data_IF_145417166640
#
_entry.id   IF_145417166640
#
_cell.length_a   1.000
_cell.length_b   1.000
_cell.length_c   1.000
_cell.angle_alpha   90.00
_cell.angle_beta   90.00
_cell.angle_gamma   90.00
#
_symmetry.space_group_name_H-M   'P 1'
#
loop_
_entity.id
_entity.type
_entity.pdbx_description
1 polymer ?
#
# COMPACT_ATOMS: atom_id res chain seq x y z
N UNK A 1 27.06 28.49 4.39
CA UNK A 1 27.54 26.92 3.57
C UNK A 1 26.85 26.83 3.08
N UNK A 2 27.26 26.07 1.50
CA UNK A 2 26.55 25.28 0.64
C UNK A 2 25.81 24.08 0.98
N UNK A 3 24.62 23.97 0.79
CA UNK A 3 24.37 22.80 0.82
C UNK A 3 25.06 21.69 0.15
N UNK A 4 25.82 21.00 0.31
CA UNK A 4 26.14 19.49 -0.65
C UNK A 4 24.61 18.56 -0.28
N UNK A 5 24.48 18.67 -1.81
CA UNK A 5 23.54 17.52 -2.37
C UNK A 5 24.46 16.19 -2.42
N UNK A 6 24.39 15.04 -1.91
CA UNK A 6 24.95 13.84 -2.51
C UNK A 6 23.83 13.18 -3.73
N UNK A 7 24.61 13.25 -4.66
CA UNK A 7 23.74 12.49 -6.15
C UNK A 7 23.98 10.93 -5.87
N UNK A 8 23.21 10.50 -5.65
CA UNK A 8 23.53 8.82 -5.42
C UNK A 8 22.91 8.28 -6.78
N UNK A 9 23.87 7.31 -7.37
CA UNK A 9 23.57 6.70 -8.66
C UNK A 9 22.79 5.59 -8.21
N UNK A 10 21.17 5.38 -8.49
CA UNK A 10 20.21 4.14 -8.78
C UNK A 10 20.54 3.40 -10.02
N UNK A 11 21.22 2.12 -9.48
CA UNK A 11 21.18 1.56 -11.03
C UNK A 11 20.11 0.65 -11.16
N UNK A 12 19.21 0.79 -12.03
CA UNK A 12 17.73 0.06 -11.94
C UNK A 12 18.27 -1.10 -13.48
N UNK A 13 17.46 -2.15 -12.64
CA UNK A 13 17.00 -3.08 -13.51
C UNK A 13 16.35 -3.70 -13.49
N UNK A 14 15.89 -4.06 -15.67
CA UNK A 14 14.47 -4.27 -15.91
C UNK A 14 14.46 -5.54 -16.46
N UNK A 15 13.73 -6.40 -16.61
CA UNK A 15 13.20 -7.66 -17.54
C UNK A 15 13.05 -7.23 -18.21
N UNK A 16 12.61 -8.55 -19.23
CA UNK A 16 12.42 -8.20 -20.96
C UNK A 16 11.43 -7.26 -20.98
N UNK A 17 9.95 -7.70 -20.35
CA UNK A 17 8.92 -6.83 -20.39
C UNK A 17 8.59 -5.93 -19.70
N UNK A 18 9.91 -4.54 -19.45
CA UNK A 18 10.02 -3.88 -18.78
C UNK A 18 9.65 -3.40 -17.24
N UNK A 19 9.26 -4.69 -16.81
CA UNK A 19 9.46 -4.40 -15.24
C UNK A 19 10.66 -3.86 -14.41
N UNK A 20 10.08 -3.53 -13.58
CA UNK A 20 11.44 -3.02 -12.30
C UNK A 20 11.86 -4.22 -11.73
N UNK A 21 13.03 -4.64 -11.83
CA UNK A 21 13.16 -6.15 -10.97
C UNK A 21 14.36 -5.56 -9.71
N UNK A 22 15.04 -5.05 -9.75
CA UNK A 22 15.91 -4.45 -8.99
C UNK A 22 16.53 -3.02 -9.34
N UNK A 23 17.46 -2.58 -7.93
CA UNK A 23 18.34 -1.19 -8.20
C UNK A 23 17.86 0.03 -6.44
N UNK A 24 16.61 -0.94 -5.92
CA UNK A 24 16.25 0.38 -5.08
C UNK A 24 16.32 -0.45 -3.57
N UNK A 25 17.16 -1.00 -3.66
CA UNK A 25 16.82 -2.20 -2.21
C UNK A 25 16.19 -3.51 -2.03
N UNK A 26 15.03 -3.34 -3.22
CA UNK A 26 14.27 -4.48 -3.15
C UNK A 26 14.37 -5.82 -4.59
N UNK A 27 14.26 -7.12 -4.69
CA UNK A 27 13.86 -7.91 -5.87
C UNK A 27 12.62 -8.18 -5.69
N UNK A 28 12.31 -7.53 -7.11
CA UNK A 28 11.05 -7.95 -7.54
C UNK A 28 10.67 -9.47 -8.53
N UNK A 29 10.05 -10.14 -8.33
CA UNK A 29 9.67 -11.59 -8.84
C UNK A 29 8.45 -11.11 -9.55
N UNK A 30 7.89 -11.25 -11.15
CA UNK A 30 7.01 -11.02 -11.93
C UNK A 30 6.23 -12.58 -12.28
N UNK A 31 5.22 -12.70 -12.48
CA UNK A 31 4.52 -14.02 -13.06
C UNK A 31 4.81 -14.45 -14.29
N UNK A 32 4.56 -15.28 -15.12
CA UNK A 32 4.18 -15.37 -16.10
C UNK A 32 2.85 -14.51 -16.89
N UNK A 33 2.04 -14.04 -16.11
CA UNK A 33 0.93 -13.03 -16.73
C UNK A 33 1.26 -11.53 -16.71
N UNK A 34 2.98 -11.67 -15.90
CA UNK A 34 3.43 -10.14 -15.81
C UNK A 34 3.20 -9.33 -14.92
N UNK A 35 2.39 -9.85 -13.94
CA UNK A 35 1.77 -9.70 -12.40
C UNK A 35 2.91 -9.27 -11.02
N UNK A 36 3.52 -8.82 -10.13
CA UNK A 36 4.42 -8.54 -9.15
C UNK A 36 3.54 -9.43 -8.63
N UNK A 37 4.73 -10.83 -8.29
CA UNK A 37 4.44 -11.75 -7.68
C UNK A 37 4.99 -12.01 -6.05
N UNK A 38 6.32 -11.50 -5.74
CA UNK A 38 6.95 -11.15 -4.87
C UNK A 38 8.17 -10.51 -4.64
N UNK A 39 8.43 -10.04 -3.73
CA UNK A 39 9.60 -8.76 -2.96
C UNK A 39 10.18 -9.38 -2.13
N UNK A 40 11.57 -9.32 -2.33
CA UNK A 40 12.66 -9.99 -1.45
C UNK A 40 13.13 -8.76 -0.92
N UNK A 41 14.06 -8.40 0.34
CA UNK A 41 14.99 -7.62 0.80
C UNK A 41 16.00 -7.20 -0.02
N UNK A 42 16.76 -6.70 -0.37
CA UNK A 42 18.24 -6.81 -1.08
C UNK A 42 17.94 -6.46 -2.69
N UNK A 43 19.22 -7.22 -3.03
CA UNK A 43 18.86 -7.31 -4.66
C UNK A 43 18.92 -8.89 -5.50
N UNK A 44 18.66 -9.88 -4.79
CA UNK A 44 17.61 -10.69 -5.58
C UNK A 44 17.60 -11.85 -4.42
N UNK A 45 17.18 -13.24 -4.70
CA UNK A 45 16.34 -14.10 -3.87
C UNK A 45 16.91 -14.74 -2.49
N UNK A 46 18.60 -13.96 -2.51
CA UNK A 46 18.92 -14.42 -1.59
C UNK A 46 18.72 -13.90 0.38
N UNK A 47 17.52 -12.78 0.01
CA UNK A 47 17.48 -11.69 1.27
C UNK A 47 16.33 -12.85 1.53
N UNK A 48 15.76 -11.74 2.34
CA UNK A 48 14.11 -12.30 3.61
C UNK A 48 13.16 -12.39 2.11
N UNK A 49 12.37 -13.16 1.83
CA UNK A 49 11.07 -12.55 1.67
C UNK A 49 9.83 -11.93 2.05
N UNK A 50 9.76 -10.71 1.73
CA UNK A 50 8.76 -10.06 2.14
C UNK A 50 7.63 -10.13 2.25
N UNK A 51 7.06 -9.76 0.80
CA UNK A 51 5.99 -10.24 0.43
C UNK A 51 5.32 -10.99 -0.43
N UNK A 52 4.36 -10.86 -0.39
CA UNK A 52 4.04 -12.12 -1.39
C UNK A 52 2.46 -12.02 -2.13
N UNK A 53 1.82 -12.31 -2.92
CA UNK A 53 0.86 -11.96 -3.54
C UNK A 53 0.37 -12.59 -4.29
N UNK A 54 -1.33 -13.07 -3.91
CA UNK A 54 -2.09 -14.05 -4.82
C UNK A 54 -2.91 -13.38 -5.70
N UNK A 55 -2.94 -13.53 -6.66
CA UNK A 55 -4.08 -12.39 -7.52
C UNK A 55 -5.59 -13.42 -8.20
N UNK A 56 -6.70 -12.19 -7.86
CA UNK A 56 -7.72 -13.41 -8.32
C UNK A 56 -7.60 -13.60 -9.24
N UNK A 57 -8.41 -15.21 -9.91
CA UNK A 57 -7.77 -15.73 -11.42
C UNK A 57 -8.75 -14.69 -12.67
N UNK A 58 -9.63 -13.81 -12.31
CA UNK A 58 -10.51 -13.37 -13.04
C UNK A 58 -10.51 -11.72 -13.73
N UNK A 59 -10.08 -11.35 -12.10
CA UNK A 59 -10.13 -9.67 -12.01
C UNK A 59 -9.14 -8.99 -11.54
N UNK A 60 -7.68 -9.39 -12.35
CA UNK A 60 -6.45 -8.95 -12.39
C UNK A 60 -6.19 -7.99 -11.00
N UNK A 61 -6.64 -8.33 -9.89
CA UNK A 61 -6.33 -7.64 -8.71
C UNK A 61 -5.86 -8.69 -7.29
N UNK A 62 -4.87 -7.93 -6.80
CA UNK A 62 -4.49 -8.98 -5.63
C UNK A 62 -5.46 -9.26 -4.51
N UNK A 63 -5.71 -10.51 -4.66
CA UNK A 63 -6.83 -11.22 -3.51
C UNK A 63 -5.97 -11.12 -2.21
N UNK A 64 -5.10 -11.58 -2.19
CA UNK A 64 -4.55 -11.92 -0.36
C UNK A 64 -2.65 -11.12 -0.60
N UNK A 65 -2.37 -10.45 0.34
CA UNK A 65 -0.93 -9.98 0.58
C UNK A 65 -0.51 -10.92 1.80
N UNK A 66 0.43 -11.14 1.51
CA UNK A 66 1.30 -11.99 3.05
C UNK A 66 2.43 -11.19 2.77
N UNK A 67 2.99 -11.06 4.05
CA UNK A 67 3.82 -10.30 4.79
C UNK A 67 4.87 -10.52 5.86
N UNK A 68 6.00 -10.78 5.35
CA UNK A 68 7.18 -11.13 6.81
C UNK A 68 7.89 -10.00 7.04
N UNK A 69 8.00 -10.10 8.40
CA UNK A 69 9.45 -9.44 8.80
C UNK A 69 10.71 -9.87 7.86
N UNK A 70 11.47 -9.15 8.22
CA UNK A 70 13.15 -9.18 8.21
C UNK A 70 13.86 -10.33 8.08
N UNK A 71 13.07 -11.10 9.57
CA UNK A 71 13.59 -12.53 10.31
C UNK A 71 12.67 -13.50 8.86
N UNK A 72 11.96 -13.19 7.88
CA UNK A 72 11.21 -14.05 7.18
C UNK A 72 9.83 -14.96 8.00
N UNK A 73 10.13 -14.47 9.59
CA UNK A 73 8.98 -14.69 10.38
C UNK A 73 7.64 -14.22 9.50
N UNK A 74 6.55 -15.03 9.32
CA UNK A 74 5.31 -14.46 9.14
C UNK A 74 4.74 -13.06 9.88
N UNK A 75 4.37 -12.23 9.38
CA UNK A 75 3.99 -10.72 10.17
C UNK A 75 2.57 -11.00 9.77
N UNK A 76 1.90 -10.81 9.01
CA UNK A 76 -0.04 -10.76 8.66
C UNK A 76 -0.04 -11.71 7.11
N UNK A 77 -1.06 -11.34 7.04
CA UNK A 77 -2.25 -11.52 6.30
C UNK A 77 -2.92 -10.79 5.94
N UNK A 78 -3.09 -10.06 4.38
CA UNK A 78 -4.21 -9.17 4.04
C UNK A 78 -4.78 -9.95 3.05
N UNK A 79 -6.78 -9.63 3.42
CA UNK A 79 -7.20 -10.48 2.65
C UNK A 79 -8.15 -9.25 2.15
N UNK A 80 -8.22 -9.20 0.57
CA UNK A 80 -8.69 -8.00 -0.16
C UNK A 80 -9.99 -8.61 -0.39
N UNK A 81 -11.10 -8.49 0.27
CA UNK A 81 -12.59 -9.39 -0.27
C UNK A 81 -12.93 -9.15 -1.59
N UNK A 82 -13.10 -7.58 -1.20
CA UNK A 82 -13.73 -6.99 -2.43
C UNK A 82 -13.42 -5.15 -2.26
N UNK A 83 -13.85 -4.63 -3.23
CA UNK A 83 -13.23 -3.38 -2.63
C UNK A 83 -13.83 -2.17 -1.19
N UNK A 84 -14.93 -3.28 -0.55
CA UNK A 84 -15.25 -2.30 0.84
C UNK A 84 -15.22 -3.18 1.94
N UNK A 85 -14.38 -4.18 1.73
CA UNK A 85 -13.96 -5.09 3.13
C UNK A 85 -12.91 -5.34 2.95
N UNK A 86 -11.94 -5.35 3.69
CA UNK A 86 -10.44 -5.71 3.84
C UNK A 86 -10.25 -6.43 5.30
N UNK A 87 -9.53 -7.30 5.31
CA UNK A 87 -9.22 -8.51 6.58
C UNK A 87 -8.00 -8.72 6.70
N UNK A 88 -7.73 -8.66 7.89
CA UNK A 88 -5.98 -8.65 8.60
C UNK A 88 -5.94 -9.38 8.98
N UNK A 89 -5.03 -10.37 8.99
CA UNK A 89 -4.83 -11.35 9.99
C UNK A 89 -3.63 -11.21 10.44
N UNK A 90 -3.02 -11.05 11.93
CA UNK A 90 -1.59 -11.53 12.45
C UNK A 90 -1.57 -12.21 13.39
N UNK A 91 -0.75 -12.38 14.73
CA UNK A 91 -1.00 -12.94 15.56
C UNK A 91 -1.26 -12.48 16.74
N UNK A 92 -1.86 -11.51 16.41
CA UNK A 92 -2.84 -10.78 17.86
C UNK A 92 -4.43 -11.09 17.44
N UNK A 93 -4.56 -11.21 16.44
CA UNK A 93 -6.13 -11.88 15.97
C UNK A 93 -6.36 -11.36 14.55
N UNK A 94 -8.00 -11.23 13.98
CA UNK A 94 -8.22 -10.92 12.40
C UNK A 94 -9.32 -9.32 12.81
N UNK A 95 -8.56 -9.03 12.14
CA UNK A 95 -9.56 -6.95 11.92
C UNK A 95 -9.92 -7.00 10.53
N UNK A 96 -10.91 -6.62 11.09
CA UNK A 96 -12.20 -6.22 9.56
C UNK A 96 -12.42 -4.69 9.69
N UNK A 97 -11.87 -4.61 8.26
CA UNK A 97 -12.23 -2.88 7.96
C UNK A 97 -13.39 -2.98 6.57
N UNK A 98 -14.38 -1.84 7.08
CA UNK A 98 -15.70 -2.12 6.03
C UNK A 98 -15.15 -0.61 6.05
N UNK A 99 -15.48 -0.11 4.19
CA UNK A 99 -15.32 1.32 3.78
C UNK A 99 -16.51 1.14 3.35
N UNK A 100 -16.85 2.89 3.40
CA UNK A 100 -18.11 3.59 3.09
C UNK A 100 -17.63 4.54 1.64
N UNK A 101 -18.14 3.76 0.74
CA UNK A 101 -18.08 4.95 -0.66
C UNK A 101 -19.38 5.63 -0.65
N UNK A 102 -19.43 6.79 -1.27
CA UNK A 102 -20.04 7.71 -1.85
C UNK A 102 -18.92 7.92 -3.52
N UNK A 103 -20.19 8.01 -4.69
CA UNK A 103 -20.36 8.22 -6.20
C UNK A 103 -18.49 7.64 -6.09
N UNK A 104 -18.15 6.43 -5.95
CA UNK A 104 -17.02 5.96 -5.83
C UNK A 104 -15.35 6.25 -5.48
N UNK A 105 -16.08 7.25 -4.45
CA UNK A 105 -14.73 7.84 -3.29
C UNK A 105 -14.88 7.11 -2.00
N UNK A 106 -14.00 6.84 -1.21
CA UNK A 106 -14.20 6.42 0.41
C UNK A 106 -14.38 7.59 1.26
N UNK A 107 -15.48 7.94 1.84
CA UNK A 107 -15.64 8.91 2.52
C UNK A 107 -16.43 8.67 3.70
N UNK A 108 -15.63 7.35 4.43
CA UNK A 108 -15.59 6.72 5.73
C UNK A 108 -14.89 4.92 5.64
N UNK A 109 -14.89 5.24 7.25
CA UNK A 109 -13.92 3.14 7.62
C UNK A 109 -15.07 3.19 8.87
N UNK A 110 -15.34 1.89 8.49
CA UNK A 110 -16.09 0.89 10.18
C UNK A 110 -14.60 0.18 10.38
N UNK A 111 -13.94 0.38 12.00
CA UNK A 111 -13.04 -0.13 11.73
C UNK A 111 -13.07 -1.43 13.26
N UNK A 112 -11.98 -2.40 13.04
CA UNK A 112 -12.37 -3.39 14.01
C UNK A 112 -13.05 -3.35 15.66
N UNK A 113 -12.72 -2.55 16.28
CA UNK A 113 -13.15 -1.86 17.39
C UNK A 113 -14.24 -1.09 17.76
N UNK A 114 -15.06 -0.96 16.08
CA UNK A 114 -16.45 -0.63 15.92
C UNK A 114 -16.46 1.32 16.04
N UNK A 115 -14.75 1.48 16.17
CA UNK A 115 -14.66 3.59 16.16
C UNK A 115 -15.13 3.61 14.47
N UNK A 116 -15.50 4.57 13.94
CA UNK A 116 -15.21 5.56 12.49
C UNK A 116 -14.89 6.30 12.09
N UNK A 117 -14.22 6.28 11.30
CA UNK A 117 -13.35 7.74 11.03
C UNK A 117 -14.31 8.14 9.62
N UNK A 118 -14.04 9.73 9.58
CA UNK A 118 -14.61 10.37 7.85
C UNK A 118 -13.31 10.75 7.11
N UNK A 119 -13.29 10.36 6.18
CA UNK A 119 -12.05 10.80 5.13
C UNK A 119 -12.68 11.58 4.24
N UNK A 120 -11.91 13.16 4.15
CA UNK A 120 -12.37 14.40 3.00
C UNK A 120 -11.36 14.15 2.17
N UNK A 121 -10.96 13.06 1.05
CA UNK A 121 -10.43 13.33 -0.08
C UNK A 121 -10.60 14.59 -0.77
N UNK A 122 -8.91 14.76 -1.63
CA UNK A 122 -9.23 15.61 -2.72
C UNK A 122 -10.09 15.42 -4.30
N UNK A 123 -9.95 16.06 -5.01
CA UNK A 123 -10.46 16.09 -6.73
C UNK A 123 -9.88 14.54 -7.15
N UNK A 124 -8.91 14.32 -6.56
CA UNK A 124 -8.37 13.29 -6.83
C UNK A 124 -8.46 11.86 -6.16
N UNK A 125 -9.10 11.77 -5.38
CA UNK A 125 -9.28 10.71 -4.08
C UNK A 125 -8.21 10.72 -3.29
N UNK A 126 -7.14 11.61 -3.16
CA UNK A 126 -6.16 11.95 -2.22
C UNK A 126 -6.39 12.04 -0.81
N UNK A 127 -6.32 10.82 0.23
CA UNK A 127 -7.40 11.29 1.91
C UNK A 127 -5.87 12.36 2.24
N UNK A 128 -6.68 13.53 2.43
CA UNK A 128 -6.42 14.96 2.82
C UNK A 128 -7.08 15.27 4.36
N UNK A 129 -8.25 14.86 4.88
CA UNK A 129 -8.16 15.11 6.05
C UNK A 129 -8.93 13.85 6.74
N UNK A 130 -8.54 13.80 8.23
CA UNK A 130 -9.79 12.26 8.55
C UNK A 130 -9.92 13.11 10.28
N UNK A 131 -11.37 12.84 9.99
CA UNK A 131 -12.15 13.19 11.47
C UNK A 131 -12.76 11.37 12.05
N UNK A 132 -12.41 11.84 13.32
CA UNK A 132 -13.42 10.93 14.14
C UNK A 132 -14.94 11.30 13.97
N UNK A 133 -15.59 10.07 14.79
CA UNK A 133 -16.75 10.42 15.21
C UNK A 133 -17.65 11.77 16.09
N UNK A 134 -17.03 12.08 16.79
CA UNK A 134 -16.96 13.61 17.18
C UNK A 134 -16.38 14.75 16.24
N UNK A 135 -15.89 14.47 15.23
CA UNK A 135 -15.31 15.79 14.52
C UNK A 135 -13.92 16.34 15.10
N UNK A 136 -13.04 15.47 15.92
CA UNK A 136 -12.36 16.03 15.98
C UNK A 136 -10.85 15.32 15.01
N UNK A 137 -10.33 16.12 14.30
CA UNK A 137 -9.35 15.75 14.01
C UNK A 137 -8.28 14.56 13.71
N UNK A 138 -7.99 13.78 13.53
CA UNK A 138 -7.38 12.24 13.75
C UNK A 138 -6.00 12.84 12.61
N UNK A 139 -6.77 13.00 11.42
CA UNK A 139 -5.00 13.27 10.35
C UNK A 139 -5.09 14.35 9.62
N UNK A 140 -4.22 14.85 9.16
CA UNK A 140 -4.30 16.09 7.91
C UNK A 140 -2.86 15.59 7.19
N UNK A 141 -3.28 15.20 6.01
CA UNK A 141 -2.05 14.67 4.77
C UNK A 141 -1.91 15.44 4.12
N UNK A 142 -0.55 16.17 3.43
CA UNK A 142 -0.91 17.04 1.82
C UNK A 142 0.39 15.82 1.29
N UNK A 143 -0.30 15.59 -0.02
CA UNK A 143 1.17 15.21 -0.96
C UNK A 143 2.13 16.18 -2.09
N UNK A 144 2.97 15.67 -2.48
CA UNK A 144 3.65 16.56 -3.26
C UNK A 144 2.44 15.90 -4.95
N UNK A 145 3.10 16.73 -5.67
CA UNK A 145 2.69 16.18 -7.35
C UNK A 145 2.87 14.93 -7.35
N UNK A 146 3.85 13.90 -6.76
CA UNK A 146 4.06 12.75 -7.10
C UNK A 146 3.42 11.69 -6.19
N UNK A 147 3.15 12.04 -5.24
CA UNK A 147 2.28 11.58 -4.22
C UNK A 147 3.26 11.22 -2.45
N UNK A 148 4.58 11.37 -3.16
CA UNK A 148 4.97 11.97 -1.71
C UNK A 148 4.53 12.80 -0.34
N UNK A 149 4.25 12.56 0.58
CA UNK A 149 3.12 13.05 1.55
C UNK A 149 4.60 13.75 2.17
N UNK A 150 3.63 14.80 2.70
CA UNK A 150 4.34 16.48 3.29
C UNK A 150 3.60 16.85 4.28
N UNK A 151 4.07 16.21 5.56
CA UNK A 151 3.38 16.60 6.62
C UNK A 151 3.34 15.10 7.78
N UNK A 152 2.25 15.12 8.46
CA UNK A 152 1.68 14.09 9.17
C UNK A 152 0.81 12.94 8.15
N UNK A 153 0.71 11.99 8.23
CA UNK A 153 0.18 11.23 7.53
C UNK A 153 0.72 9.43 7.73
N UNK A 154 -0.15 8.93 8.30
CA UNK A 154 -0.12 7.52 8.88
C UNK A 154 -1.10 6.42 8.87
N UNK A 155 -2.60 7.09 9.55
CA UNK A 155 -3.60 7.05 10.17
C UNK A 155 -4.60 5.62 9.14
N UNK A 156 -3.75 5.99 7.48
CA UNK A 156 -4.89 5.37 6.69
C UNK A 156 -4.07 4.53 5.41
N UNK A 157 -4.06 3.16 4.96
CA UNK A 157 -3.54 2.14 4.33
C UNK A 157 -3.72 2.84 2.90
N UNK A 158 -5.00 3.60 2.70
CA UNK A 158 -5.23 4.38 1.27
C UNK A 158 -4.78 6.15 1.23
N UNK A 159 -4.23 6.39 0.83
CA UNK A 159 -3.41 7.64 0.62
C UNK A 159 -3.59 8.55 -0.49
N UNK A 160 -1.94 8.71 -1.26
CA UNK A 160 -2.20 9.48 -2.11
C UNK A 160 -3.08 8.85 -3.54
N UNK A 161 -4.35 9.55 -4.31
CA UNK A 161 -5.11 8.58 -5.12
C UNK A 161 -5.74 7.90 -4.92
N UNK A 162 -6.10 7.50 -3.66
CA UNK A 162 -7.12 6.70 -2.80
C UNK A 162 -6.41 5.22 -2.94
N UNK A 163 -4.71 4.74 -3.40
CA UNK A 163 -4.43 3.96 -3.68
C UNK A 163 -3.70 3.48 -2.21
N UNK A 164 -3.62 1.58 -2.32
CA UNK A 164 -3.10 1.35 -1.05
C UNK A 164 -1.45 2.01 -0.94
N UNK A 165 -0.95 2.48 0.05
CA UNK A 165 0.50 2.73 0.50
C UNK A 165 0.60 1.20 1.16
N UNK A 166 2.16 0.77 0.34
CA UNK A 166 2.76 0.04 1.00
C UNK A 166 4.01 0.83 1.98
N UNK A 167 3.88 0.31 3.05
CA UNK A 167 4.30 0.99 4.69
C UNK A 167 6.11 0.61 4.14
N UNK A 168 6.15 -0.89 3.82
CA UNK A 168 7.71 -1.46 3.88
C UNK A 168 8.05 -1.23 2.54
N UNK A 169 7.58 -1.21 1.29
CA UNK A 169 8.17 -0.45 -0.17
C UNK A 169 7.94 1.05 -0.22
N UNK A 170 7.41 1.38 0.65
CA UNK A 170 6.92 2.88 0.06
C UNK A 170 5.96 3.53 -1.11
N UNK A 171 5.82 2.54 -1.64
CA UNK A 171 5.37 2.20 -3.19
C UNK A 171 3.51 2.37 -3.02
N UNK A 172 2.92 2.96 -3.88
CA UNK A 172 1.67 2.81 -4.04
C UNK A 172 1.18 1.65 -5.14
N UNK A 173 -0.03 0.51 -4.41
CA UNK A 173 -0.42 -0.30 -5.49
C UNK A 173 -1.64 0.66 -6.61
N UNK A 174 -1.11 0.37 -7.66
CA UNK A 174 -1.92 0.92 -8.66
C UNK A 174 -1.99 -0.24 -9.18
N UNK A 175 -3.27 -0.97 -9.14
CA UNK A 175 -3.39 -2.17 -9.84
C UNK A 175 -4.42 -2.34 -11.29
N UNK A 176 -4.49 -2.56 -12.10
CA UNK A 176 -4.86 -2.62 -13.76
C UNK A 176 -6.27 -2.12 -13.61
N UNK A 177 -7.17 -2.30 -12.61
CA UNK A 177 -8.62 -1.85 -12.20
C UNK A 177 -8.68 -1.70 -11.14
N UNK A 178 -8.76 -0.60 -10.88
CA UNK A 178 -9.33 0.14 -9.23
C UNK A 178 -10.62 0.72 -9.36
N UNK A 179 -11.79 0.12 -8.79
CA UNK A 179 -13.42 0.97 -8.67
C UNK A 179 -13.08 1.69 -7.84
#
# INVERSE_FOLDING_TARGET
MLPVSFADSLSLTYDKNGNLVTGDGFYRVYNSLNQLWKIYNGSDTTGPLLEKYTYHPVEERVLIKNVSNLDSSWKETVYYVNDEFVRIVNSSGTYDFTYVKHEGQRVGELRPDSSKIFIHPDHLGSTTLITDSNSDRIENTSYTPFGVIVGEGTAESRLYTGQFSDELTNQYYYGYYVW
#
